data_IF_146024803224
#
_entry.id   IF_146024803224
#
_cell.length_a   1.000
_cell.length_b   1.000
_cell.length_c   1.000
_cell.angle_alpha   90.00
_cell.angle_beta   90.00
_cell.angle_gamma   90.00
#
_symmetry.space_group_name_H-M   'P 1'
#
loop_
_entity.id
_entity.type
_entity.pdbx_description
1 polymer ?
#
# COMPACT_ATOMS: atom_id res chain seq x y z
N UNK A 1 10.80 8.40 -10.72
CA UNK A 1 10.28 9.21 -10.12
C UNK A 1 10.86 10.32 -10.04
N UNK A 2 10.39 11.66 -10.28
CA UNK A 2 10.80 13.09 -10.53
C UNK A 2 10.79 13.40 -8.92
N UNK A 3 11.70 14.11 -8.47
CA UNK A 3 11.72 14.45 -7.12
C UNK A 3 10.63 15.68 -6.47
N UNK A 4 10.13 16.40 -7.54
CA UNK A 4 8.88 17.26 -7.32
C UNK A 4 7.67 16.18 -7.02
N UNK A 5 7.55 14.79 -8.15
CA UNK A 5 6.50 13.97 -7.89
C UNK A 5 6.31 13.25 -6.85
N UNK A 6 7.82 12.97 -6.05
CA UNK A 6 8.00 12.51 -4.51
C UNK A 6 7.38 13.29 -3.91
N UNK A 7 8.26 14.55 -3.67
CA UNK A 7 7.28 15.58 -2.85
C UNK A 7 5.91 16.03 -2.50
N UNK A 8 5.37 15.84 -3.96
CA UNK A 8 4.12 15.71 -3.84
C UNK A 8 2.99 14.65 -3.43
N UNK A 9 3.33 13.63 -3.09
CA UNK A 9 3.17 12.23 -2.86
C UNK A 9 3.40 12.23 -1.66
N UNK A 10 4.24 12.72 -0.76
CA UNK A 10 4.74 12.73 0.65
C UNK A 10 3.79 14.14 1.11
N UNK A 11 3.31 15.17 0.27
CA UNK A 11 2.15 16.10 1.02
C UNK A 11 1.01 15.54 0.95
N UNK A 12 0.50 14.75 0.00
CA UNK A 12 -1.06 14.05 0.27
C UNK A 12 -0.53 13.07 1.12
N UNK A 13 0.16 12.38 1.29
CA UNK A 13 0.43 11.54 2.51
C UNK A 13 -0.23 12.35 4.05
N UNK A 14 0.71 13.05 3.98
CA UNK A 14 0.13 13.86 5.38
C UNK A 14 -0.78 14.29 5.70
N UNK A 15 -1.66 14.53 4.86
CA UNK A 15 -2.81 15.34 4.72
C UNK A 15 -3.86 13.89 4.82
N UNK A 16 -3.71 12.52 4.92
CA UNK A 16 -4.39 11.66 4.66
C UNK A 16 -3.99 10.83 5.91
N UNK A 17 -3.18 11.14 6.43
CA UNK A 17 -2.59 11.01 7.86
C UNK A 17 -3.11 11.85 8.69
N UNK A 18 -3.14 12.77 8.58
CA UNK A 18 -3.89 13.85 9.48
C UNK A 18 -5.95 13.95 9.37
N UNK A 19 -6.48 13.45 8.89
CA UNK A 19 -7.34 13.27 8.17
C UNK A 19 -8.36 12.10 9.11
N UNK A 20 -7.16 10.74 8.91
CA UNK A 20 -7.11 9.68 9.54
C UNK A 20 -6.58 10.20 11.16
N UNK A 21 -6.90 11.18 11.16
CA UNK A 21 -6.35 11.27 13.16
C UNK A 21 -5.20 10.11 13.44
N UNK A 22 -4.36 10.18 12.77
CA UNK A 22 -2.95 8.97 12.84
C UNK A 22 -1.82 10.31 13.30
N UNK A 23 -1.72 10.30 14.20
CA UNK A 23 -0.36 11.62 14.38
C UNK A 23 0.91 10.60 14.08
N UNK A 24 1.76 11.76 13.74
CA UNK A 24 3.30 11.37 13.37
C UNK A 24 4.14 12.21 14.14
N UNK A 25 5.05 11.88 14.43
CA UNK A 25 6.56 12.89 15.01
C UNK A 25 6.68 13.28 13.69
N UNK A 26 7.52 14.54 14.37
CA UNK A 26 8.23 15.00 13.53
C UNK A 26 9.13 14.44 12.36
N UNK A 27 10.13 13.72 12.92
CA UNK A 27 10.87 12.82 12.54
C UNK A 27 9.91 11.38 11.27
N UNK A 28 9.24 11.17 11.77
CA UNK A 28 8.20 10.46 10.98
C UNK A 28 7.55 11.25 9.87
N UNK A 29 7.50 11.91 9.86
CA UNK A 29 6.99 13.19 9.00
C UNK A 29 7.92 13.23 7.78
N UNK A 30 9.52 13.25 8.31
CA UNK A 30 10.71 13.98 7.21
C UNK A 30 11.27 12.01 6.28
N UNK A 31 10.74 11.06 7.17
CA UNK A 31 11.08 9.85 6.99
C UNK A 31 9.95 9.11 5.74
N UNK A 32 8.83 10.06 5.89
CA UNK A 32 7.72 8.99 5.00
C UNK A 32 8.24 8.78 3.30
N UNK A 33 8.54 7.31 3.51
CA UNK A 33 8.81 6.59 2.02
C UNK A 33 7.79 6.64 0.86
N UNK A 34 7.82 6.64 -0.20
CA UNK A 34 7.10 6.76 -1.87
C UNK A 34 7.63 5.31 -2.65
N UNK A 35 6.95 4.85 -2.69
CA UNK A 35 7.19 3.51 -3.16
C UNK A 35 6.42 3.67 -4.91
N UNK A 36 7.07 3.35 -5.77
CA UNK A 36 6.58 3.40 -7.42
C UNK A 36 6.43 1.99 -8.10
N UNK A 37 7.42 0.88 -7.00
CA UNK A 37 7.45 -0.18 -7.47
C UNK A 37 8.89 -0.95 -8.82
N UNK A 38 9.03 0.48 -8.90
CA UNK A 38 9.92 0.78 -10.11
C UNK A 38 9.04 0.85 -11.78
N UNK A 39 7.89 1.15 -11.68
CA UNK A 39 6.95 1.25 -12.69
C UNK A 39 6.97 2.50 -13.26
N UNK A 40 7.26 3.60 -12.43
CA UNK A 40 7.52 4.79 -13.17
C UNK A 40 6.16 6.02 -13.12
N UNK A 41 4.85 5.00 -12.43
CA UNK A 41 3.38 5.31 -12.47
C UNK A 41 3.03 5.90 -11.09
N UNK A 42 3.69 6.80 -10.45
CA UNK A 42 3.14 6.63 -8.83
C UNK A 42 1.93 7.09 -8.41
N UNK A 43 1.67 7.85 -9.83
CA UNK A 43 -0.11 7.84 -9.02
C UNK A 43 -1.25 7.27 -9.34
N UNK A 44 -0.69 5.97 -10.16
CA UNK A 44 -1.42 4.67 -10.20
C UNK A 44 -1.14 3.50 -9.79
N UNK A 45 -0.10 3.25 -9.63
CA UNK A 45 1.07 2.16 -8.95
C UNK A 45 2.04 2.80 -8.00
N UNK A 46 1.32 2.61 -6.44
CA UNK A 46 2.50 3.21 -5.84
C UNK A 46 2.12 3.25 -4.44
N UNK A 47 2.52 3.67 -3.24
CA UNK A 47 1.93 3.71 -2.36
C UNK A 47 3.05 4.72 -1.61
N UNK A 48 2.35 5.58 -0.07
CA UNK A 48 3.45 5.94 0.82
C UNK A 48 3.38 5.09 2.02
N UNK A 49 4.72 5.00 3.09
CA UNK A 49 5.11 4.41 4.13
C UNK A 49 5.86 5.36 5.14
N UNK A 50 5.24 5.24 6.11
CA UNK A 50 6.04 5.19 7.52
C UNK A 50 5.77 3.92 8.05
N UNK A 51 7.57 3.62 8.40
CA UNK A 51 8.00 2.39 8.84
C UNK A 51 8.44 2.77 10.21
N UNK A 52 7.50 2.01 10.98
CA UNK A 52 7.85 1.83 12.40
C UNK A 52 8.92 0.84 12.84
N UNK A 53 8.57 -0.25 12.25
CA UNK A 53 9.76 -0.96 12.76
C UNK A 53 9.98 -2.21 11.28
N UNK A 54 11.25 -2.44 11.23
CA UNK A 54 11.91 -3.39 9.54
C UNK A 54 12.97 -3.87 10.34
N UNK A 55 12.70 -5.32 10.73
CA UNK A 55 13.48 -6.75 11.03
C UNK A 55 13.37 -7.65 9.73
N UNK A 56 14.16 -8.24 10.23
CA UNK A 56 14.30 -9.86 9.07
C UNK A 56 12.78 -10.60 9.61
N UNK A 57 12.32 -10.00 10.62
CA UNK A 57 10.84 -10.79 10.79
C UNK A 57 9.31 -10.36 10.83
N UNK A 58 9.65 -9.02 11.09
CA UNK A 58 8.55 -8.14 11.58
C UNK A 58 8.81 -6.68 10.55
N UNK A 59 7.82 -6.51 10.04
CA UNK A 59 7.98 -5.08 8.81
C UNK A 59 6.65 -4.31 9.62
N UNK A 60 6.42 -3.31 10.43
CA UNK A 60 5.03 -2.52 11.04
C UNK A 60 5.16 -1.43 10.24
N UNK A 61 4.23 -0.76 9.92
CA UNK A 61 4.09 0.16 9.08
C UNK A 61 2.77 0.76 9.22
N UNK A 62 2.49 2.37 8.75
CA UNK A 62 1.66 2.56 8.61
C UNK A 62 1.69 2.89 6.94
N UNK A 63 0.21 2.88 5.97
CA UNK A 63 0.34 3.08 4.27
C UNK A 63 -0.81 4.38 4.32
N UNK A 64 -0.46 5.04 3.13
CA UNK A 64 -1.36 5.60 2.13
C UNK A 64 -1.29 5.24 0.92
N UNK A 65 -2.44 5.00 0.44
CA UNK A 65 -3.00 4.37 -1.01
C UNK A 65 -3.79 5.66 -0.99
N UNK A 66 -3.55 6.51 -2.26
CA UNK A 66 -3.90 7.54 -2.77
C UNK A 66 -5.03 7.50 -3.91
N UNK A 67 -6.69 8.49 -3.38
CA UNK A 67 -7.62 7.38 -4.54
C UNK A 67 -7.43 7.17 -5.84
N UNK A 68 -7.28 5.71 -6.19
CA UNK A 68 -7.08 4.79 -6.99
C UNK A 68 -5.61 4.56 -7.37
N UNK A 69 -4.72 4.78 -6.40
CA UNK A 69 -3.91 4.14 -6.37
C UNK A 69 -3.36 2.44 -6.14
N UNK A 70 -2.84 2.08 -6.19
CA UNK A 70 -2.91 0.37 -6.60
C UNK A 70 -1.34 0.34 -5.97
N UNK A 71 -1.34 -1.00 -4.78
CA UNK A 71 -0.29 -1.14 -4.41
C UNK A 71 0.21 -2.74 -5.28
N UNK A 72 0.73 -3.14 -6.17
CA UNK A 72 0.78 -3.98 -6.87
C UNK A 72 0.98 -5.61 -6.78
N UNK A 73 0.32 -6.48 -7.12
CA UNK A 73 0.24 -7.86 -6.79
C UNK A 73 1.33 -8.39 -6.68
N UNK A 74 1.48 -8.83 -5.08
CA UNK A 74 2.88 -9.47 -4.77
C UNK A 74 2.91 -10.34 -3.37
N UNK A 75 4.02 -11.16 -3.60
CA UNK A 75 3.87 -12.15 -2.05
C UNK A 75 5.65 -12.29 -1.49
N UNK A 76 5.27 -12.22 -0.50
CA UNK A 76 6.37 -12.88 0.66
C UNK A 76 6.92 -14.32 0.40
N UNK A 77 7.98 -14.68 -0.63
CA UNK A 77 8.65 -15.40 -0.57
C UNK A 77 9.44 -16.40 0.70
N UNK A 78 9.57 -17.28 0.83
CA UNK A 78 10.32 -17.79 1.82
C UNK A 78 12.16 -17.82 1.19
N UNK A 79 12.93 -17.26 2.48
CA UNK A 79 14.14 -16.87 2.57
C UNK A 79 14.70 -17.29 3.42
N UNK A 80 16.06 -17.63 3.44
CA UNK A 80 17.14 -18.20 4.62
C UNK A 80 16.64 -19.08 5.57
N UNK A 81 15.96 -20.24 4.71
CA UNK A 81 15.63 -20.74 5.68
C UNK A 81 13.85 -20.76 6.69
N UNK A 82 13.77 -19.84 6.48
CA UNK A 82 12.23 -18.92 7.12
C UNK A 82 11.38 -19.38 5.86
N UNK A 83 9.81 -19.26 6.49
CA UNK A 83 8.87 -19.13 5.15
C UNK A 83 8.81 -17.69 5.10
N UNK A 84 8.12 -17.26 4.26
CA UNK A 84 7.58 -15.81 3.95
C UNK A 84 7.14 -15.29 4.81
N UNK A 85 6.89 -13.93 5.09
CA UNK A 85 6.18 -13.35 6.30
C UNK A 85 5.23 -13.28 5.66
N UNK A 86 3.95 -13.29 6.89
CA UNK A 86 2.75 -13.19 7.05
C UNK A 86 2.53 -11.48 6.54
N UNK A 87 1.39 -11.80 6.27
CA UNK A 87 0.77 -9.84 6.19
C UNK A 87 -0.40 -9.61 6.95
N UNK A 88 -0.90 -8.60 8.28
CA UNK A 88 -2.15 -8.54 8.37
C UNK A 88 -2.48 -6.71 7.79
N UNK A 89 -3.71 -6.73 7.44
CA UNK A 89 -4.42 -5.07 7.14
C UNK A 89 -4.95 -5.04 7.97
N UNK A 90 -5.02 -3.72 7.92
CA UNK A 90 -6.27 -2.87 8.80
C UNK A 90 -6.67 -1.54 8.21
N UNK A 91 -7.79 -1.36 7.22
CA UNK A 91 -8.13 -0.33 6.90
C UNK A 91 -8.64 1.06 8.32
N UNK A 92 -7.70 1.49 7.99
CA UNK A 92 -8.09 3.02 9.26
C UNK A 92 -9.30 4.23 8.61
N UNK A 93 -8.72 4.69 7.46
CA UNK A 93 -9.74 5.53 7.09
C UNK A 93 -9.71 5.31 5.62
N UNK A 94 -11.04 5.52 5.02
CA UNK A 94 -11.30 5.71 3.68
C UNK A 94 -11.90 4.27 3.23
N UNK A 95 -11.55 3.62 1.94
CA UNK A 95 -12.43 2.30 1.66
C UNK A 95 -11.04 1.25 1.21
N UNK A 96 -10.49 0.28 1.56
CA UNK A 96 -9.17 -0.45 0.67
C UNK A 96 -10.55 -1.77 -0.06
N UNK A 97 -9.59 -1.89 -1.22
CA UNK A 97 -10.19 -3.13 -2.00
C UNK A 97 -8.94 -3.87 -2.20
N UNK A 98 -8.90 -4.84 -1.62
CA UNK A 98 -8.11 -6.25 -1.50
C UNK A 98 -8.41 -7.38 -2.50
N UNK A 99 -7.59 -7.51 -3.89
CA UNK A 99 -7.37 -8.90 -4.56
C UNK A 99 -6.92 -9.59 -4.03
N UNK A 100 -7.38 -10.84 -3.75
CA UNK A 100 -6.88 -12.16 -3.17
C UNK A 100 -7.15 -13.39 -4.25
N UNK A 101 -6.70 -14.83 -3.81
CA UNK A 101 -6.51 -15.84 -4.44
C UNK A 101 -8.13 -15.99 -3.90
N UNK A 102 -9.18 -16.97 -4.65
CA UNK A 102 -10.67 -17.46 -4.88
C UNK A 102 -10.97 -16.78 -6.25
N UNK A 103 -12.16 -17.76 -5.89
CA UNK A 103 -13.24 -17.14 -7.24
C UNK A 103 -13.58 -15.52 -7.70
N UNK A 104 -13.68 -15.18 -8.90
CA UNK A 104 -13.66 -14.05 -8.93
C UNK A 104 -15.75 -13.76 -8.62
N UNK A 105 -15.72 -13.01 -8.03
CA UNK A 105 -16.59 -11.99 -7.35
C UNK A 105 -17.12 -10.83 -7.69
N UNK A 106 -16.60 -10.29 -8.74
CA UNK A 106 -16.86 -8.72 -8.63
C UNK A 106 -16.39 -8.97 -10.99
N UNK A 107 -17.59 -8.17 -11.39
CA UNK A 107 -17.44 -7.53 -13.11
C UNK A 107 -15.92 -7.45 -13.25
N UNK A 108 -15.58 -6.20 -12.44
CA UNK A 108 -14.59 -5.61 -12.95
C UNK A 108 -13.52 -5.43 -12.02
N UNK A 109 -12.15 -5.36 -11.95
CA UNK A 109 -11.00 -5.12 -10.83
C UNK A 109 -11.00 -3.89 -10.99
N UNK A 110 -10.99 -2.83 -9.54
CA UNK A 110 -10.62 -1.33 -9.38
C UNK A 110 -9.30 -0.96 -9.45
N UNK A 111 -8.65 -2.18 -9.49
CA UNK A 111 -6.80 -1.37 -10.29
C UNK A 111 -6.70 -0.80 -11.64
N UNK A 112 -6.04 0.16 -11.20
CA UNK A 112 -5.59 1.07 -12.74
C UNK A 112 -4.02 0.17 -13.41
N UNK A 113 -4.03 -0.81 -13.12
CA UNK A 113 -2.81 -1.95 -13.31
C UNK A 113 -2.71 -2.35 -14.75
N UNK A 114 -1.82 -2.96 -15.43
CA UNK A 114 -1.73 -3.63 -16.84
C UNK A 114 -2.60 -5.41 -16.66
N UNK A 115 -4.19 -5.54 -17.12
CA UNK A 115 -4.62 -6.77 -16.48
C UNK A 115 -3.57 -8.09 -16.90
N UNK A 116 -2.00 -8.17 -17.52
CA UNK A 116 -1.10 -9.05 -17.55
C UNK A 116 -0.37 -8.95 -16.33
N UNK A 117 -0.36 -8.24 -15.26
CA UNK A 117 0.16 -8.00 -14.04
C UNK A 117 -0.27 -8.19 -13.04
N UNK A 118 -1.84 -8.73 -13.27
CA UNK A 118 -2.63 -9.19 -12.30
C UNK A 118 -2.93 -10.60 -12.28
N UNK A 119 -3.07 -11.64 -11.20
CA UNK A 119 -3.54 -13.06 -11.54
C UNK A 119 -4.71 -13.28 -10.28
N UNK A 120 -5.38 -12.38 -9.31
CA UNK A 120 -5.88 -12.92 -8.27
C UNK A 120 -7.01 -11.74 -8.78
N UNK A 121 -8.20 -12.37 -8.60
CA UNK A 121 -9.61 -11.12 -8.88
C UNK A 121 -10.51 -11.75 -7.60
N UNK A 122 -10.58 -12.09 -6.44
CA UNK A 122 -11.32 -11.91 -5.52
C UNK A 122 -11.16 -10.87 -4.68
N UNK A 123 -12.14 -9.91 -4.85
CA UNK A 123 -12.22 -8.47 -3.92
C UNK A 123 -12.66 -9.13 -2.64
N UNK A 124 -12.19 -7.99 -1.76
CA UNK A 124 -12.74 -7.93 0.03
C UNK A 124 -12.11 -6.40 -0.39
N UNK A 125 -13.26 -5.94 0.63
CA UNK A 125 -13.55 -4.76 0.20
C UNK A 125 -13.48 -4.32 1.99
N UNK A 126 -12.46 -3.55 2.37
CA UNK A 126 -12.10 -3.12 4.03
C UNK A 126 -12.64 -1.78 4.11
N UNK A 127 -13.23 -1.49 5.13
CA UNK A 127 -14.21 -0.32 6.11
C UNK A 127 -13.27 -0.10 7.58
N UNK A 128 -12.99 1.06 7.46
CA UNK A 128 -12.11 1.63 8.26
C UNK A 128 -12.86 0.78 10.10
N UNK A 129 -11.82 -0.06 10.70
CA UNK A 129 -11.96 -1.25 11.85
C UNK A 129 -11.43 -2.42 11.12
N UNK A 130 -12.07 -2.31 9.86
CA UNK A 130 -11.73 -4.44 8.91
C UNK A 130 -10.30 -4.67 8.68
#
# INVERSE_FOLDING_TARGET
MKLSEYNEQISKALDYFEKANIVLTDEEKQNVEVADFGKGMVNDIGLQLVVYVNTERVCAKEMVLLPYQTCPEHKHIPSNNASGKEETFRCRYGEVYLYVEGEKNVAEIKAKIPASDITVFHEVVLKPGE
#
